data_IF_270997286945
#
_entry.id   IF_270997286945
#
_cell.length_a   1.000
_cell.length_b   1.000
_cell.length_c   1.000
_cell.angle_alpha   90.00
_cell.angle_beta   90.00
_cell.angle_gamma   90.00
#
_symmetry.space_group_name_H-M   'P 1'
#
loop_
_entity.id
_entity.type
_entity.pdbx_description
1 polymer ?
#
# COMPACT_ATOMS: atom_id res chain seq x y z
N UNK A 1 -59.14 -38.54 -37.70
CA UNK A 1 -57.92 -36.94 -38.04
C UNK A 1 -57.14 -36.65 -36.66
N UNK A 2 -56.17 -37.38 -36.36
CA UNK A 2 -55.70 -37.18 -35.53
C UNK A 2 -54.98 -35.85 -35.17
N UNK A 3 -55.33 -34.77 -34.76
CA UNK A 3 -54.97 -33.74 -34.30
C UNK A 3 -53.44 -33.33 -34.49
N UNK A 4 -52.99 -32.53 -35.32
CA UNK A 4 -51.58 -32.34 -35.16
C UNK A 4 -50.70 -31.56 -33.93
N UNK A 5 -51.61 -31.18 -32.79
CA UNK A 5 -50.90 -30.74 -31.86
C UNK A 5 -50.31 -30.92 -30.60
N UNK A 6 -49.73 -32.69 -30.99
CA UNK A 6 -48.76 -32.75 -29.78
C UNK A 6 -46.92 -32.41 -30.17
N UNK A 7 -46.89 -32.81 -31.66
CA UNK A 7 -46.18 -32.44 -32.82
C UNK A 7 -44.98 -31.26 -32.20
N UNK A 8 -45.63 -29.96 -32.39
CA UNK A 8 -45.29 -28.74 -31.88
C UNK A 8 -44.94 -28.24 -30.68
N UNK A 9 -45.35 -28.89 -29.66
CA UNK A 9 -45.23 -28.90 -28.21
C UNK A 9 -43.87 -29.83 -27.67
N UNK A 10 -43.58 -30.90 -28.02
CA UNK A 10 -42.10 -31.55 -28.01
C UNK A 10 -41.34 -30.92 -28.87
N UNK A 11 -41.55 -30.25 -30.07
CA UNK A 11 -40.12 -29.37 -31.06
C UNK A 11 -40.24 -27.99 -29.58
N UNK A 12 -40.55 -27.53 -29.41
CA UNK A 12 -40.99 -26.44 -28.60
C UNK A 12 -39.74 -26.66 -26.71
N UNK A 13 -40.32 -28.08 -26.30
CA UNK A 13 -39.53 -28.76 -25.18
C UNK A 13 -38.18 -29.14 -25.49
N UNK A 14 -37.97 -29.66 -27.09
CA UNK A 14 -36.62 -29.98 -27.33
C UNK A 14 -35.45 -28.58 -27.51
N UNK A 15 -36.11 -27.97 -27.96
CA UNK A 15 -35.23 -26.27 -28.15
C UNK A 15 -35.12 -25.50 -26.85
N UNK A 16 -35.79 -25.79 -26.00
CA UNK A 16 -35.63 -25.38 -25.01
C UNK A 16 -34.45 -26.30 -23.91
N UNK A 17 -34.44 -27.46 -23.85
CA UNK A 17 -33.26 -28.36 -23.51
C UNK A 17 -31.92 -28.18 -24.09
N UNK A 18 -31.76 -28.18 -25.18
CA UNK A 18 -31.03 -27.85 -26.40
C UNK A 18 -29.92 -26.29 -26.21
N UNK A 19 -30.54 -25.78 -25.42
CA UNK A 19 -29.77 -23.99 -25.12
C UNK A 19 -28.86 -25.28 -23.47
N UNK A 20 -27.82 -25.43 -24.34
CA UNK A 20 -26.71 -25.13 -22.84
C UNK A 20 -27.02 -23.94 -22.36
N UNK A 21 -26.91 -23.98 -20.46
CA UNK A 21 -27.37 -22.83 -20.15
C UNK A 21 -26.07 -21.96 -20.13
N UNK A 22 -26.66 -20.94 -21.01
CA UNK A 22 -25.64 -19.37 -20.92
C UNK A 22 -25.57 -19.42 -19.45
N UNK A 23 -24.93 -19.84 -19.16
CA UNK A 23 -24.36 -19.80 -17.31
C UNK A 23 -24.04 -18.35 -17.87
N UNK A 24 -24.68 -17.06 -17.95
CA UNK A 24 -23.94 -15.78 -17.39
C UNK A 24 -23.76 -15.91 -16.34
N UNK A 25 -22.17 -16.45 -16.65
CA UNK A 25 -21.08 -15.96 -15.90
C UNK A 25 -21.25 -14.05 -15.85
N UNK A 26 -22.29 -14.14 -14.48
CA UNK A 26 -22.63 -12.66 -14.01
C UNK A 26 -20.58 -12.35 -13.81
N UNK A 27 -20.18 -11.73 -14.46
CA UNK A 27 -19.14 -11.23 -13.82
C UNK A 27 -19.96 -10.89 -12.42
N UNK A 28 -19.29 -11.69 -11.37
CA UNK A 28 -19.27 -10.62 -10.44
C UNK A 28 -17.77 -10.00 -10.12
N UNK A 29 -18.13 -8.44 -10.49
CA UNK A 29 -17.70 -7.21 -10.18
C UNK A 29 -18.11 -7.70 -8.42
N UNK A 30 -17.06 -7.77 -8.25
CA UNK A 30 -17.06 -7.73 -6.34
C UNK A 30 -17.23 -5.88 -6.75
N UNK A 31 -18.30 -6.04 -5.98
CA UNK A 31 -18.90 -4.61 -5.85
C UNK A 31 -17.94 -4.33 -4.72
N UNK A 32 -17.12 -3.64 -4.70
CA UNK A 32 -16.27 -2.88 -4.21
C UNK A 32 -17.28 -2.44 -3.03
N UNK A 33 -16.60 -2.38 -1.70
CA UNK A 33 -17.29 -1.37 -0.51
C UNK A 33 -17.59 0.05 -1.05
N UNK A 34 -18.79 0.28 -0.89
CA UNK A 34 -18.69 1.72 -1.36
C UNK A 34 -18.27 2.57 -0.08
N UNK A 35 -16.83 3.09 -0.38
CA UNK A 35 -16.26 3.69 0.71
C UNK A 35 -16.82 4.99 0.73
N UNK A 36 -18.33 5.82 0.79
CA UNK A 36 -17.92 6.90 1.18
C UNK A 36 -17.19 7.20 2.33
N UNK A 37 -16.29 8.31 1.62
CA UNK A 37 -14.84 8.38 2.34
C UNK A 37 -15.10 9.78 3.15
N UNK A 38 -15.65 9.78 4.37
CA UNK A 38 -15.86 11.07 5.16
C UNK A 38 -14.63 11.76 5.88
N UNK A 39 -14.54 12.90 5.24
CA UNK A 39 -13.03 13.90 6.43
C UNK A 39 -13.50 13.95 7.56
N UNK A 40 -12.96 13.27 8.43
CA UNK A 40 -13.18 13.28 10.03
C UNK A 40 -11.99 14.29 10.60
N UNK A 41 -11.24 14.72 9.67
CA UNK A 41 -9.88 14.94 10.48
C UNK A 41 -8.60 15.58 9.24
N UNK A 42 -8.38 17.01 9.43
CA UNK A 42 -7.33 17.52 8.34
C UNK A 42 -6.41 17.98 9.81
N UNK A 43 -4.83 17.95 8.97
CA UNK A 43 -3.81 18.12 9.94
C UNK A 43 -2.59 18.94 8.63
N UNK A 44 -2.35 19.97 9.19
CA UNK A 44 -1.52 20.60 8.48
C UNK A 44 0.20 20.45 8.78
N UNK A 45 0.76 20.44 7.12
CA UNK A 45 2.00 20.53 7.40
C UNK A 45 2.01 21.76 6.79
N UNK A 46 3.38 21.81 7.87
CA UNK A 46 4.40 23.40 7.18
C UNK A 46 5.66 23.02 6.59
N UNK A 47 6.17 21.55 6.90
CA UNK A 47 7.36 21.35 6.09
C UNK A 47 7.26 20.48 5.20
N UNK A 48 6.33 20.40 4.09
CA UNK A 48 6.27 19.26 3.38
C UNK A 48 7.50 18.67 2.56
N UNK A 49 7.47 17.23 2.74
CA UNK A 49 8.51 16.44 1.92
C UNK A 49 8.08 15.80 0.92
N UNK A 50 8.51 15.24 -0.21
CA UNK A 50 8.13 14.11 -0.89
C UNK A 50 7.64 12.64 -1.00
N UNK A 51 6.92 12.89 0.02
CA UNK A 51 6.30 11.50 1.02
C UNK A 51 5.73 10.47 0.11
N UNK A 52 6.86 9.42 -0.17
CA UNK A 52 6.53 7.83 -0.89
C UNK A 52 6.01 6.60 0.34
N UNK A 53 6.94 6.99 1.42
CA UNK A 53 5.88 5.93 2.26
C UNK A 53 5.57 6.70 4.23
N UNK A 54 4.23 6.11 4.13
CA UNK A 54 3.53 6.21 5.53
C UNK A 54 3.09 5.26 6.11
N UNK A 55 3.23 5.04 7.60
CA UNK A 55 3.16 4.00 8.47
C UNK A 55 2.45 4.64 9.87
N UNK A 56 1.37 4.31 10.64
CA UNK A 56 0.90 4.75 11.98
C UNK A 56 1.35 3.65 13.10
N UNK A 57 2.60 4.29 13.69
CA UNK A 57 2.55 3.02 14.87
C UNK A 57 1.74 3.26 15.95
N UNK A 58 0.69 3.03 16.02
CA UNK A 58 -0.72 2.58 17.17
C UNK A 58 -0.25 2.88 19.13
N UNK A 59 1.28 1.98 18.73
CA UNK A 59 1.69 1.28 20.15
C UNK A 59 2.16 3.11 20.77
N UNK A 60 2.57 3.99 20.05
CA UNK A 60 3.77 4.59 20.37
C UNK A 60 2.78 6.34 19.90
N UNK A 61 1.73 6.15 18.96
CA UNK A 61 1.00 7.16 18.66
C UNK A 61 1.99 8.04 17.90
N UNK A 62 2.66 7.10 16.70
CA UNK A 62 3.79 7.92 15.69
C UNK A 62 3.15 7.57 14.58
N UNK A 63 3.70 8.96 14.00
CA UNK A 63 3.50 8.63 12.11
C UNK A 63 5.19 8.16 11.92
N UNK A 64 5.33 6.82 11.04
CA UNK A 64 6.72 7.35 10.34
C UNK A 64 6.73 7.62 8.68
N UNK A 65 7.33 8.48 8.01
CA UNK A 65 7.68 8.71 7.25
C UNK A 65 8.78 8.43 6.61
N UNK A 66 8.44 8.00 5.07
CA UNK A 66 9.60 7.87 4.34
C UNK A 66 9.04 8.90 2.89
N UNK A 67 10.76 9.75 2.78
CA UNK A 67 10.71 10.70 2.04
C UNK A 67 11.56 10.88 0.49
N UNK A 68 10.95 10.94 -0.51
CA UNK A 68 12.18 10.87 -1.62
C UNK A 68 12.89 12.13 -2.13
N UNK A 69 13.25 11.82 -3.32
CA UNK A 69 14.28 12.66 -3.98
C UNK A 69 15.71 12.37 -3.73
N UNK A 70 16.83 11.88 -4.95
CA UNK A 70 17.89 11.92 -4.97
C UNK A 70 18.62 12.48 -3.62
N UNK A 71 19.49 12.67 -3.05
CA UNK A 71 20.27 13.54 -2.29
C UNK A 71 19.62 13.67 -0.83
N UNK A 72 18.17 14.01 -0.87
CA UNK A 72 17.56 14.41 0.12
C UNK A 72 16.74 13.13 1.06
N UNK A 73 17.12 11.82 0.44
CA UNK A 73 15.79 10.77 0.86
C UNK A 73 15.96 10.96 2.08
N UNK A 74 15.38 10.15 3.22
CA UNK A 74 15.11 9.95 4.22
C UNK A 74 13.76 9.13 5.04
N UNK A 75 14.03 8.89 6.00
CA UNK A 75 13.20 8.47 7.44
C UNK A 75 12.76 9.69 8.82
N UNK A 76 11.89 9.88 8.53
CA UNK A 76 11.12 10.69 9.56
C UNK A 76 10.02 10.09 10.47
N UNK A 77 9.83 10.56 11.80
CA UNK A 77 8.95 10.36 12.75
C UNK A 77 8.55 11.44 13.30
N UNK A 78 6.89 11.60 13.37
CA UNK A 78 6.57 12.79 14.50
C UNK A 78 5.28 12.51 14.64
N UNK A 79 4.77 12.66 16.00
CA UNK A 79 3.26 12.41 16.35
C UNK A 79 2.15 12.87 15.76
N UNK A 80 1.17 12.31 15.94
CA UNK A 80 -0.37 12.75 14.71
C UNK A 80 -1.06 13.97 15.64
N UNK A 81 -0.31 14.93 15.54
CA UNK A 81 -0.96 16.41 15.84
C UNK A 81 -0.82 17.50 14.87
N UNK A 82 -1.72 18.68 15.21
CA UNK A 82 -1.73 19.91 14.07
C UNK A 82 -1.23 21.21 14.59
N UNK A 83 -0.26 21.61 14.07
CA UNK A 83 0.26 21.36 13.12
C UNK A 83 1.42 20.50 13.07
N UNK A 84 2.13 19.90 12.09
CA UNK A 84 3.40 19.01 11.82
C UNK A 84 4.30 20.31 11.38
N UNK A 85 5.28 20.60 12.30
CA UNK A 85 6.56 21.18 12.25
C UNK A 85 7.51 20.62 12.46
N UNK A 86 9.05 21.50 12.31
CA UNK A 86 10.32 20.81 12.34
C UNK A 86 10.59 20.78 13.83
N UNK A 87 9.26 21.53 14.70
CA UNK A 87 9.72 20.87 16.26
C UNK A 87 9.39 19.75 16.85
N UNK A 88 8.60 19.24 15.88
CA UNK A 88 7.71 17.66 16.58
C UNK A 88 8.33 16.73 15.19
N UNK A 89 9.32 16.82 14.46
CA UNK A 89 9.85 15.99 13.56
C UNK A 89 11.13 15.56 13.89
N UNK A 90 11.36 14.32 13.92
CA UNK A 90 12.70 13.88 14.24
C UNK A 90 13.59 12.69 12.72
N UNK A 91 14.26 13.28 12.57
CA UNK A 91 14.79 12.74 11.42
C UNK A 91 15.34 11.47 11.81
N UNK A 92 15.00 9.94 11.69
CA UNK A 92 15.30 9.04 11.66
C UNK A 92 16.24 8.08 11.40
N UNK A 93 16.49 8.59 9.35
CA UNK A 93 17.31 8.12 9.14
C UNK A 93 17.59 8.96 7.35
N UNK A 94 18.64 9.10 7.49
CA UNK A 94 19.46 9.57 5.99
C UNK A 94 19.80 8.72 5.01
N UNK A 95 18.70 8.93 3.69
CA UNK A 95 19.60 8.01 3.03
C UNK A 95 20.64 8.25 1.94
N UNK A 96 21.94 7.56 2.08
CA UNK A 96 22.98 7.62 0.64
C UNK A 96 22.28 8.26 -0.41
N UNK A 97 23.26 9.41 -0.96
CA UNK A 97 22.82 10.39 -1.93
C UNK A 97 22.32 9.62 -3.03
N UNK A 98 22.52 8.43 -3.37
CA UNK A 98 22.71 7.89 -4.73
C UNK A 98 21.20 6.82 -4.36
N UNK A 99 20.57 6.77 -3.40
CA UNK A 99 19.11 6.31 -2.76
C UNK A 99 18.12 7.22 -2.99
N UNK A 100 16.66 7.08 -3.73
CA UNK A 100 15.16 7.43 -3.25
C UNK A 100 14.54 6.96 -2.85
N UNK A 101 14.65 7.38 -1.67
CA UNK A 101 13.55 6.91 -0.30
C UNK A 101 12.24 6.40 -1.27
N UNK A 102 11.50 5.18 -0.93
CA UNK A 102 10.07 4.89 -1.23
C UNK A 102 9.45 4.40 -0.02
N UNK A 103 8.39 3.81 -0.39
CA UNK A 103 7.60 2.39 0.68
C UNK A 103 8.40 2.44 1.76
N UNK A 104 7.51 2.76 2.79
CA UNK A 104 8.14 2.45 4.33
C UNK A 104 7.20 1.68 4.83
N UNK A 105 7.19 0.21 5.70
CA UNK A 105 6.43 -0.85 6.36
C UNK A 105 7.14 -1.39 7.81
N UNK A 106 6.41 -1.64 8.79
CA UNK A 106 6.58 -2.67 9.36
C UNK A 106 6.78 -3.44 9.85
N UNK A 107 7.48 -5.02 9.76
CA UNK A 107 7.45 -6.26 9.77
C UNK A 107 8.19 -6.91 11.01
N UNK A 108 7.26 -7.22 11.96
CA UNK A 108 8.13 -7.69 13.38
C UNK A 108 8.58 -6.43 13.68
N UNK A 109 9.66 -6.54 14.34
CA UNK A 109 10.17 -5.45 15.00
C UNK A 109 11.27 -4.80 14.16
N UNK A 110 11.19 -5.15 12.22
CA UNK A 110 12.04 -4.53 11.59
C UNK A 110 10.94 -3.29 10.77
N UNK A 111 12.02 -2.50 10.59
CA UNK A 111 11.50 -0.88 9.63
C UNK A 111 12.36 -1.60 8.31
N UNK A 112 11.65 -1.36 6.87
CA UNK A 112 11.68 -1.97 5.61
C UNK A 112 11.15 -0.66 5.25
N UNK A 113 12.59 -0.52 4.07
CA UNK A 113 12.65 0.72 2.92
C UNK A 113 12.32 0.48 1.84
N UNK A 114 11.95 0.70 0.72
CA UNK A 114 12.41 0.31 -0.59
C UNK A 114 13.09 1.45 -0.57
N UNK A 115 13.22 1.69 -2.12
CA UNK A 115 13.97 2.21 -3.21
C UNK A 115 13.45 2.64 -4.65
N UNK A 116 13.87 3.53 -5.10
CA UNK A 116 12.68 3.44 -6.70
C UNK A 116 13.71 2.54 -7.31
N UNK A 117 14.70 3.06 -8.12
CA UNK A 117 15.35 2.34 -9.12
C UNK A 117 16.60 1.46 -8.95
N UNK A 118 17.15 1.56 -7.78
CA UNK A 118 18.04 1.09 -6.95
C UNK A 118 18.22 -0.17 -6.55
N UNK A 119 16.94 -0.95 -6.51
CA UNK A 119 16.39 -2.35 -6.72
C UNK A 119 16.65 -2.76 -5.16
N UNK A 120 16.95 -1.63 -3.90
CA UNK A 120 17.43 -2.01 -2.91
C UNK A 120 16.62 -1.88 -1.68
N UNK A 121 16.87 -2.97 -0.37
CA UNK A 121 15.47 -2.65 0.09
C UNK A 121 16.45 -2.03 1.46
N UNK A 122 16.44 -1.46 2.41
CA UNK A 122 16.74 -1.34 3.24
C UNK A 122 16.10 -2.00 4.82
N UNK A 123 16.92 -2.83 5.59
CA UNK A 123 16.00 -3.04 6.89
C UNK A 123 16.70 -2.35 7.75
N UNK A 124 15.95 -1.93 8.90
CA UNK A 124 16.40 -1.30 9.90
C UNK A 124 15.89 -2.18 11.11
N UNK A 125 16.44 -1.80 12.45
CA UNK A 125 16.12 -1.78 14.09
C UNK A 125 15.82 -0.46 14.68
N UNK A 126 14.81 -0.17 15.39
CA UNK A 126 14.67 0.91 15.71
C UNK A 126 15.68 1.00 17.51
N UNK A 127 16.04 1.86 17.89
CA UNK A 127 17.00 1.65 18.64
C UNK A 127 16.49 3.51 19.53
N UNK A 128 16.52 3.39 20.82
CA UNK A 128 16.52 4.09 21.53
C UNK A 128 17.36 4.80 22.54
N UNK A 129 17.64 6.03 22.34
CA UNK A 129 19.35 6.16 22.90
C UNK A 129 18.81 7.05 23.90
N UNK A 130 19.66 7.27 24.74
CA UNK A 130 20.02 7.76 26.49
C UNK A 130 19.09 9.08 26.79
N UNK A 131 19.05 9.72 25.95
CA UNK A 131 18.38 11.04 25.98
C UNK A 131 16.45 10.70 24.99
N UNK A 132 16.27 9.41 25.06
CA UNK A 132 15.40 8.98 24.64
C UNK A 132 14.70 9.26 23.23
N UNK A 133 15.99 9.58 22.14
CA UNK A 133 15.76 9.87 20.85
C UNK A 133 15.56 8.40 20.12
N UNK A 134 14.61 8.41 19.32
CA UNK A 134 14.57 7.40 18.24
C UNK A 134 15.38 7.58 17.35
N UNK A 135 16.47 6.74 16.66
CA UNK A 135 16.91 6.03 15.59
C UNK A 135 17.11 4.89 14.92
N UNK A 136 17.05 5.38 13.35
CA UNK A 136 16.68 3.56 12.51
C UNK A 136 18.23 3.21 12.17
N UNK A 137 18.32 2.29 12.50
CA UNK A 137 20.00 1.90 12.82
C UNK A 137 20.08 0.20 11.33
N UNK A 138 20.80 0.52 10.68
CA UNK A 138 20.10 -0.19 9.38
C UNK A 138 21.08 -0.88 9.41
N UNK A 139 20.44 -2.50 9.45
CA UNK A 139 20.74 -3.61 9.96
C UNK A 139 21.15 -4.56 8.88
N UNK A 140 20.59 -4.47 7.52
CA UNK A 140 20.87 -4.76 6.46
C UNK A 140 20.19 -4.45 5.10
N UNK A 141 20.88 -4.70 3.64
CA UNK A 141 20.24 -4.19 2.45
C UNK A 141 20.34 -5.16 1.75
N UNK A 142 18.93 -5.59 1.19
CA UNK A 142 18.72 -6.47 0.07
C UNK A 142 18.41 -5.92 -1.36
N UNK A 143 19.06 -6.99 -2.09
CA UNK A 143 18.90 -6.45 -3.27
C UNK A 143 18.00 -7.18 -3.95
N UNK A 144 17.03 -6.72 -4.63
CA UNK A 144 15.31 -6.92 -5.30
C UNK A 144 16.13 -6.69 -6.89
N UNK A 145 16.54 -8.56 -7.64
CA UNK A 145 17.12 -8.59 -8.84
C UNK A 145 16.25 -7.96 -9.66
N UNK A 146 16.15 -6.99 -10.48
CA UNK A 146 15.80 -6.49 -11.94
C UNK A 146 15.12 -7.49 -12.50
N UNK A 147 14.01 -8.98 -12.35
CA UNK A 147 13.79 -9.08 -13.30
C UNK A 147 13.79 -8.71 -15.31
N UNK A 148 14.39 -8.80 -15.66
CA UNK A 148 15.01 -8.65 -17.26
C UNK A 148 13.58 -9.24 -17.97
N UNK A 149 12.35 -8.16 -18.11
CA UNK A 149 11.26 -8.18 -19.04
C UNK A 149 10.69 -9.66 -18.92
N UNK A 150 9.05 -9.65 -17.92
CA UNK A 150 8.33 -10.75 -18.48
C UNK A 150 7.61 -10.29 -19.69
#
# INVERSE_FOLDING_TARGET
MLSKTPILIYFILIICLAMPGLGYRQNRVCQGLPRDVELVSTFTYEEPKFIEGFYYDPENDLIYESYGLYEESGIRAYPLEDPISEENVQILYENPPEQFGEGLARVGDSIYQLTYQEGIVNQFHEEIDENGDRHFVLDNQYSIPRTEEC
#
